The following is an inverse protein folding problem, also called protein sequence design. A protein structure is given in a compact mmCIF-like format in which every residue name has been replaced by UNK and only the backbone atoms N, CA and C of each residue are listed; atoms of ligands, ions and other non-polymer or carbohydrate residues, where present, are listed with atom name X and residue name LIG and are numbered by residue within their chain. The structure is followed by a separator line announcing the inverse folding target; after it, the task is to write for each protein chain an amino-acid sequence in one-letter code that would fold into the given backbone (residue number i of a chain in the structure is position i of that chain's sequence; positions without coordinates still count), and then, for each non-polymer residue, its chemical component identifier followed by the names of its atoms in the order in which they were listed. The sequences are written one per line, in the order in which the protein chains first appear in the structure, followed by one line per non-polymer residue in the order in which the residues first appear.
data_IF_543526551385
#
_entry.id   IF_543526551385
#
_cell.length_a   1.000
_cell.length_b   1.000
_cell.length_c   1.000
_cell.angle_alpha   90.00
_cell.angle_beta   90.00
_cell.angle_gamma   90.00
#
_symmetry.space_group_name_H-M   'P 1'
#
loop_
_entity.id
_entity.type
_entity.pdbx_description
1 polymer ?
#
# COMPACT_ATOMS: atom_id res chain seq x y z
N UNK A 1 -10.47 -27.04 14.61
CA UNK A 1 -9.78 -25.58 14.35
C UNK A 1 -10.26 -25.11 12.66
N UNK A 2 -11.23 -25.90 12.52
CA UNK A 2 -11.49 -25.85 11.06
C UNK A 2 -11.36 -24.36 10.58
N UNK A 3 -11.62 -23.04 11.19
CA UNK A 3 -11.27 -21.78 10.42
C UNK A 3 -10.15 -20.79 10.37
N UNK A 4 -9.08 -21.48 11.37
CA UNK A 4 -7.99 -21.14 11.23
C UNK A 4 -7.36 -21.78 10.00
N UNK A 5 -7.30 -22.67 10.03
CA UNK A 5 -6.68 -23.39 8.60
C UNK A 5 -6.95 -22.25 7.44
N UNK A 6 -8.08 -22.55 7.09
CA UNK A 6 -8.87 -21.31 5.75
C UNK A 6 -8.48 -20.29 5.92
N UNK A 7 -7.57 -19.98 6.51
CA UNK A 7 -7.60 -18.11 6.82
C UNK A 7 -5.73 -18.17 6.69
N UNK A 8 -5.26 -19.34 7.10
CA UNK A 8 -3.97 -19.46 6.90
C UNK A 8 -3.95 -19.90 5.53
N UNK A 9 -4.44 -20.44 5.02
CA UNK A 9 -4.56 -20.49 3.19
C UNK A 9 -4.72 -19.64 2.24
N UNK A 10 -5.73 -19.11 2.85
CA UNK A 10 -5.91 -17.75 1.95
C UNK A 10 -4.65 -16.58 2.48
N UNK A 11 -4.22 -16.13 3.70
CA UNK A 11 -2.96 -15.25 3.52
C UNK A 11 -1.58 -15.32 3.22
N UNK A 12 -1.52 -17.56 2.96
CA UNK A 12 -0.39 -17.87 2.50
C UNK A 12 0.25 -17.49 1.09
N UNK A 13 -0.31 -17.04 0.44
CA UNK A 13 -0.49 -16.36 -0.96
C UNK A 13 0.11 -15.06 -0.86
N UNK A 14 0.28 -14.51 0.62
CA UNK A 14 0.52 -12.81 0.62
C UNK A 14 2.14 -13.19 1.62
N UNK A 15 2.35 -14.25 2.03
CA UNK A 15 3.27 -14.35 2.99
C UNK A 15 4.17 -15.04 1.77
N UNK A 16 4.10 -16.31 1.44
CA UNK A 16 4.94 -17.29 0.78
C UNK A 16 4.71 -17.58 -0.75
N UNK A 17 3.43 -17.03 -0.93
CA UNK A 17 3.20 -16.88 -2.77
C UNK A 17 3.48 -15.88 -3.44
N UNK A 18 3.05 -15.61 -4.33
CA UNK A 18 3.27 -15.02 -5.76
C UNK A 18 3.25 -13.44 -5.16
N UNK A 19 2.44 -13.11 -4.49
CA UNK A 19 1.80 -11.47 -3.48
C UNK A 19 2.95 -11.49 -2.84
N UNK A 20 3.93 -12.36 -1.92
CA UNK A 20 4.72 -12.41 -0.76
C UNK A 20 6.16 -11.46 -1.35
N UNK A 21 6.51 -11.44 -2.74
CA UNK A 21 7.36 -10.09 -2.66
C UNK A 21 7.50 -8.73 -2.25
N UNK A 22 5.39 -8.02 -2.36
CA UNK A 22 5.40 -6.97 -1.99
C UNK A 22 5.35 -6.75 -0.45
N UNK A 23 4.97 -7.83 0.48
CA UNK A 23 4.42 -7.30 1.86
C UNK A 23 5.06 -8.45 2.72
N UNK A 24 5.94 -9.31 2.33
CA UNK A 24 6.54 -10.20 3.13
C UNK A 24 8.49 -9.79 3.35
N UNK A 25 8.44 -8.21 3.10
CA UNK A 25 9.64 -7.83 3.64
C UNK A 25 10.21 -6.34 4.61
N UNK A 26 10.51 -6.03 5.01
CA UNK A 26 10.76 -4.44 5.47
C UNK A 26 10.84 -3.71 4.81
N UNK A 27 10.19 -2.53 5.09
CA UNK A 27 10.33 -0.92 4.86
C UNK A 27 11.69 -0.75 4.22
N UNK A 28 11.89 -0.44 3.13
CA UNK A 28 13.39 0.09 2.88
C UNK A 28 13.52 1.75 2.14
N UNK A 29 12.49 2.70 2.27
CA UNK A 29 12.36 3.67 2.01
C UNK A 29 12.58 4.73 2.32
N UNK A 30 13.35 5.62 2.26
CA UNK A 30 13.18 7.03 2.55
C UNK A 30 12.70 8.29 2.05
N UNK A 31 11.79 8.62 2.87
CA UNK A 31 10.90 9.90 2.38
C UNK A 31 11.35 11.38 2.39
N UNK A 32 12.67 11.26 3.19
CA UNK A 32 13.16 12.83 3.38
C UNK A 32 13.91 13.29 2.10
N UNK A 33 13.60 12.63 1.34
CA UNK A 33 14.43 13.02 -0.56
C UNK A 33 13.34 14.62 -1.08
N UNK A 34 13.85 15.22 -1.63
CA UNK A 34 13.31 16.61 -2.36
C UNK A 34 11.83 16.00 -3.23
N UNK A 35 11.87 15.02 -4.01
CA UNK A 35 11.01 14.19 -4.47
C UNK A 35 11.08 12.74 -4.31
N UNK A 36 9.91 12.12 -4.00
CA UNK A 36 9.96 10.63 -3.63
C UNK A 36 8.87 10.11 -4.84
N UNK A 37 8.76 9.00 -5.48
CA UNK A 37 8.03 8.60 -6.57
C UNK A 37 7.59 6.97 -6.08
N UNK A 38 6.52 6.50 -6.11
CA UNK A 38 6.31 5.31 -5.90
C UNK A 38 5.32 4.71 -7.07
N UNK A 39 6.05 4.26 -7.64
CA UNK A 39 5.74 3.25 -9.09
C UNK A 39 4.90 2.15 -8.77
N UNK A 40 3.65 1.99 -9.27
CA UNK A 40 2.71 1.00 -9.62
C UNK A 40 2.77 0.20 -10.43
N UNK A 41 3.76 0.33 -11.56
CA UNK A 41 3.75 -0.37 -12.55
C UNK A 41 3.74 -1.81 -12.68
N UNK A 42 4.95 -2.27 -12.02
CA UNK A 42 5.36 -3.86 -11.97
C UNK A 42 4.61 -4.41 -11.08
N UNK A 43 3.32 -4.02 -10.54
CA UNK A 43 2.37 -4.55 -9.97
C UNK A 43 1.50 -5.13 -10.14
N UNK A 44 1.07 -6.47 -10.22
CA UNK A 44 -0.07 -7.07 -10.61
C UNK A 44 -1.83 -6.56 -10.24
N UNK A 45 -2.65 -6.51 -11.36
CA UNK A 45 -3.85 -5.51 -11.05
C UNK A 45 -4.48 -5.81 -10.12
N UNK A 46 -4.46 -6.95 -9.13
CA UNK A 46 -5.15 -7.58 -8.11
C UNK A 46 -4.57 -6.87 -6.98
N UNK A 47 -3.21 -6.40 -7.15
CA UNK A 47 -2.21 -5.88 -5.66
C UNK A 47 -2.03 -4.76 -5.74
N UNK A 48 -2.64 -3.91 -7.04
CA UNK A 48 -2.47 -2.38 -7.40
C UNK A 48 -3.36 -1.62 -5.84
N UNK A 49 -4.52 -1.91 -5.58
CA UNK A 49 -5.24 -1.29 -4.55
C UNK A 49 -4.49 -1.32 -3.13
N UNK A 50 -4.10 -2.61 -2.69
CA UNK A 50 -3.62 -2.54 -1.36
C UNK A 50 -2.30 -1.96 -1.32
N UNK A 51 -1.45 -1.84 -2.48
CA UNK A 51 -0.22 -1.33 -3.00
C UNK A 51 -0.26 -0.07 -2.54
N UNK A 52 -1.46 0.72 -3.36
CA UNK A 52 -1.54 2.08 -2.91
C UNK A 52 -1.80 2.31 -1.30
N UNK A 53 -2.74 1.94 -1.45
CA UNK A 53 -3.43 1.54 0.19
C UNK A 53 -2.43 1.56 1.48
N UNK A 54 -1.21 0.52 1.03
CA UNK A 54 -0.54 0.33 1.84
C UNK A 54 0.69 1.73 1.75
N UNK A 55 0.79 2.04 0.69
CA UNK A 55 1.74 3.33 0.46
C UNK A 55 1.23 4.77 0.89
N UNK A 56 -0.13 5.26 0.98
CA UNK A 56 -0.91 6.11 1.41
C UNK A 56 -0.88 6.01 2.92
N UNK A 57 -0.94 5.00 3.57
CA UNK A 57 -1.12 4.32 4.74
C UNK A 57 0.74 5.08 5.41
N UNK A 58 1.39 4.78 4.72
CA UNK A 58 2.67 4.77 5.22
C UNK A 58 3.29 6.45 4.94
N UNK A 59 3.06 6.92 4.05
CA UNK A 59 2.93 8.32 3.64
C UNK A 59 2.41 9.23 4.64
N UNK A 60 1.27 8.78 5.03
CA UNK A 60 0.28 9.52 6.10
C UNK A 60 1.25 9.38 7.72
N UNK A 61 1.29 8.38 7.92
CA UNK A 61 1.78 7.66 9.47
C UNK A 61 3.39 8.49 9.43
N UNK A 62 4.13 8.80 8.47
CA UNK A 62 5.37 9.20 8.73
C UNK A 62 5.33 10.40 8.28
N UNK A 63 4.44 11.38 7.62
CA UNK A 63 4.37 13.05 7.59
C UNK A 63 3.78 13.50 9.01
N UNK A 64 3.21 12.99 10.20
CA UNK A 64 2.40 13.55 11.05
C UNK A 64 3.28 13.71 12.31
N UNK A 65 4.97 12.73 12.15
CA UNK A 65 5.94 13.07 12.83
C UNK A 65 6.55 14.05 13.30
N UNK A 66 6.37 14.88 11.60
CA UNK A 66 7.40 16.50 11.37
C UNK A 66 6.03 17.11 10.63
N UNK A 67 6.26 18.03 11.05
CA UNK A 67 5.17 19.49 9.87
C UNK A 67 5.97 20.13 9.38
N UNK A 68 5.56 19.87 8.18
CA UNK A 68 6.39 20.57 7.20
C UNK A 68 5.63 20.83 5.35
N UNK A 69 5.60 21.57 4.85
CA UNK A 69 4.19 21.49 3.78
C UNK A 69 5.49 20.71 2.82
N UNK A 70 4.08 19.84 2.39
CA UNK A 70 4.38 18.57 1.46
C UNK A 70 3.37 18.59 0.50
N UNK A 71 3.44 18.21 -0.84
CA UNK A 71 2.40 17.77 -1.80
C UNK A 71 2.58 16.47 -2.12
N UNK A 72 1.22 16.10 -1.94
CA UNK A 72 1.10 14.97 -2.26
C UNK A 72 0.38 14.44 -3.76
N UNK A 73 0.86 13.86 -4.63
CA UNK A 73 0.06 13.83 -6.01
C UNK A 73 -0.30 12.57 -6.34
N UNK A 74 -1.45 12.11 -6.60
CA UNK A 74 -2.17 10.66 -6.89
C UNK A 74 -2.16 10.41 -8.43
N UNK A 75 -1.59 10.13 -9.11
CA UNK A 75 -1.96 9.94 -10.86
C UNK A 75 -3.02 9.15 -10.84
N UNK A 76 -2.90 7.94 -10.54
CA UNK A 76 -4.09 6.56 -11.11
C UNK A 76 -5.19 6.66 -9.67
N UNK A 77 -5.66 7.92 -9.27
CA UNK A 77 -6.31 7.96 -8.02
C UNK A 77 -7.80 7.20 -8.20
N UNK A 78 -7.95 7.21 -9.31
CA UNK A 78 -9.12 6.16 -9.65
C UNK A 78 -9.35 4.91 -9.03
N UNK A 79 -8.00 4.27 -9.38
CA UNK A 79 -7.95 2.83 -8.49
C UNK A 79 -8.36 2.69 -6.89
N UNK A 80 -8.17 3.57 -6.26
CA UNK A 80 -8.62 3.50 -4.99
C UNK A 80 -10.33 4.16 -4.96
N UNK A 81 -10.65 4.58 -6.14
CA UNK A 81 -12.25 5.26 -5.69
C UNK A 81 -13.14 4.24 -6.22
N UNK A 82 -12.69 3.14 -6.65
CA UNK A 82 -13.54 1.89 -6.82
C UNK A 82 -13.84 0.91 -5.76
N UNK A 83 -13.84 1.27 -4.49
CA UNK A 83 -13.95 0.85 -3.47
C UNK A 83 -13.96 2.10 -2.42
N UNK A 84 -15.43 2.35 -1.38
CA UNK A 84 -16.03 2.93 -0.95
C UNK A 84 -14.81 3.27 0.43
N UNK A 85 -14.19 1.93 1.11
CA UNK A 85 -13.21 2.21 1.99
C UNK A 85 -11.94 2.47 1.31
N UNK A 86 -11.76 2.36 0.12
CA UNK A 86 -10.18 2.56 -0.34
C UNK A 86 -9.88 4.08 -0.61
N UNK A 87 -11.59 5.13 -0.89
CA UNK A 87 -11.89 6.03 -1.44
C UNK A 87 -11.63 7.03 -0.56
N UNK A 88 -11.83 6.54 1.02
CA UNK A 88 -12.08 7.35 1.89
C UNK A 88 -10.47 7.36 2.46
N UNK A 89 -9.63 7.16 2.12
CA UNK A 89 -8.23 7.70 1.84
C UNK A 89 -7.83 9.00 1.25
N UNK A 90 -8.43 9.01 0.60
CA UNK A 90 -8.27 10.11 -0.32
C UNK A 90 -8.64 11.69 -0.27
N UNK A 91 -9.76 11.69 0.42
CA UNK A 91 -10.71 12.77 0.74
C UNK A 91 -11.04 13.10 2.17
#
# INVERSE_FOLDING_TARGET
MEGGDKLALRLSKFVTGTFGKLFNNYTNIDINNKITVFSIRDIEEVLKTPAMFNALNFIRTKIRSHKKQRLLVCDEAWIMLQHETSAEFLF
#
